data_IF_475201884536
#
_entry.id   IF_475201884536
#
_cell.length_a   1.000
_cell.length_b   1.000
_cell.length_c   1.000
_cell.angle_alpha   90.00
_cell.angle_beta   90.00
_cell.angle_gamma   90.00
#
_symmetry.space_group_name_H-M   'P 1'
#
loop_
_entity.id
_entity.type
_entity.pdbx_description
1 polymer ?
#
# COMPACT_ATOMS: atom_id res chain seq x y z
N UNK A 1 -13.74 -52.62 28.10
CA UNK A 1 -15.54 -52.26 27.43
C UNK A 1 -15.23 -50.95 27.12
N UNK A 2 -14.93 -51.00 25.25
CA UNK A 2 -14.94 -49.59 25.24
C UNK A 2 -15.67 -49.69 23.99
N UNK A 3 -16.73 -48.47 24.02
CA UNK A 3 -17.55 -48.03 22.97
C UNK A 3 -17.03 -47.53 21.77
N UNK A 4 -17.33 -47.58 20.78
CA UNK A 4 -16.13 -46.76 19.99
C UNK A 4 -17.45 -45.95 19.24
N UNK A 5 -17.20 -44.92 18.94
CA UNK A 5 -18.52 -43.94 18.62
C UNK A 5 -18.45 -44.06 17.27
N UNK A 6 -19.39 -44.74 16.00
CA UNK A 6 -19.24 -44.95 14.50
C UNK A 6 -20.25 -43.21 14.31
N UNK A 7 -19.25 -41.89 13.36
CA UNK A 7 -20.10 -41.38 12.71
C UNK A 7 -20.29 -41.69 11.94
N UNK A 8 -22.04 -41.59 10.95
CA UNK A 8 -22.29 -41.54 9.80
C UNK A 8 -22.09 -41.43 8.54
N UNK A 9 -21.75 -41.64 7.33
CA UNK A 9 -21.49 -40.62 6.31
C UNK A 9 -22.42 -39.85 5.74
N UNK A 10 -23.56 -39.73 6.51
CA UNK A 10 -24.43 -38.46 6.37
C UNK A 10 -24.23 -37.43 6.90
N UNK A 11 -23.23 -36.92 7.58
CA UNK A 11 -23.11 -35.97 8.50
C UNK A 11 -22.00 -35.39 7.99
N UNK A 12 -21.57 -35.49 6.44
CA UNK A 12 -20.19 -34.70 5.21
C UNK A 12 -21.01 -33.91 4.39
N UNK A 13 -22.38 -33.54 4.54
CA UNK A 13 -23.53 -33.28 3.31
C UNK A 13 -23.74 -31.39 3.73
N UNK A 14 -22.51 -30.72 4.67
CA UNK A 14 -22.98 -29.36 4.72
C UNK A 14 -22.06 -28.38 4.38
N UNK A 15 -20.80 -29.37 3.05
CA UNK A 15 -19.98 -28.03 2.79
C UNK A 15 -19.78 -28.28 0.88
N UNK A 16 -21.26 -28.49 0.46
CA UNK A 16 -21.26 -28.15 -0.67
C UNK A 16 -22.27 -27.03 -1.49
N UNK A 17 -22.50 -26.17 -0.24
CA UNK A 17 -22.97 -24.78 -0.88
C UNK A 17 -22.47 -23.32 -1.03
N UNK A 18 -21.43 -22.65 -1.26
CA UNK A 18 -20.53 -21.90 -2.00
C UNK A 18 -20.27 -22.06 -3.00
N UNK A 19 -21.02 -21.28 -3.39
CA UNK A 19 -21.12 -20.52 -4.83
C UNK A 19 -19.38 -19.91 -5.06
N UNK A 20 -18.30 -20.08 -5.70
CA UNK A 20 -17.36 -18.71 -6.23
C UNK A 20 -17.79 -19.01 -7.62
N UNK A 21 -17.25 -17.56 -8.14
CA UNK A 21 -17.57 -17.21 -9.63
C UNK A 21 -16.25 -17.45 -10.08
N UNK A 22 -16.37 -17.59 -11.60
CA UNK A 22 -15.41 -18.05 -12.12
C UNK A 22 -14.13 -17.38 -12.31
N UNK A 23 -12.85 -17.64 -12.58
CA UNK A 23 -12.10 -17.20 -13.20
C UNK A 23 -10.81 -18.49 -13.23
N UNK A 24 -10.19 -19.19 -14.29
CA UNK A 24 -9.50 -19.28 -14.75
C UNK A 24 -8.86 -21.18 -14.42
N UNK A 25 -9.55 -22.24 -15.87
CA UNK A 25 -9.74 -23.45 -15.89
C UNK A 25 -7.57 -23.26 -15.59
N UNK A 26 -7.05 -23.81 -14.73
CA UNK A 26 -5.55 -24.73 -14.48
C UNK A 26 -5.54 -26.26 -14.47
N UNK A 27 -5.49 -26.91 -15.52
CA UNK A 27 -5.52 -28.32 -15.47
C UNK A 27 -4.75 -29.16 -14.87
N UNK A 28 -6.23 -30.02 -13.94
CA UNK A 28 -6.23 -30.85 -12.91
C UNK A 28 -5.73 -31.99 -13.44
N UNK A 29 -4.05 -32.00 -12.94
CA UNK A 29 -3.85 -33.28 -12.69
C UNK A 29 -3.68 -33.60 -11.33
N UNK A 30 -4.17 -34.86 -11.55
CA UNK A 30 -5.03 -35.66 -10.38
C UNK A 30 -3.78 -36.51 -9.22
N UNK A 31 -3.43 -35.55 -8.05
CA UNK A 31 -2.55 -35.85 -7.15
C UNK A 31 -3.51 -37.12 -6.74
N UNK A 32 -3.01 -38.06 -6.75
CA UNK A 32 -3.33 -39.36 -6.33
C UNK A 32 -2.72 -39.64 -4.94
N UNK A 33 -3.46 -39.23 -4.25
CA UNK A 33 -3.35 -38.91 -2.53
C UNK A 33 -2.86 -40.52 -2.25
N UNK A 34 -1.48 -41.23 -2.56
CA UNK A 34 -0.83 -42.32 -2.02
C UNK A 34 -1.10 -41.96 -0.17
N UNK A 35 -1.75 -42.54 0.27
CA UNK A 35 -1.90 -42.88 1.79
C UNK A 35 -0.24 -43.03 2.75
N UNK A 36 -0.50 -41.63 3.70
CA UNK A 36 0.47 -41.72 4.71
C UNK A 36 0.54 -43.05 5.38
N UNK A 37 1.91 -44.17 5.26
CA UNK A 37 1.88 -44.99 6.47
C UNK A 37 1.54 -44.81 7.86
N UNK A 38 0.41 -45.46 8.64
CA UNK A 38 0.29 -45.19 9.69
C UNK A 38 0.95 -46.03 10.33
N UNK A 39 2.16 -45.13 10.78
CA UNK A 39 3.27 -45.89 11.97
C UNK A 39 2.85 -46.28 13.28
N UNK A 40 2.58 -47.95 13.34
CA UNK A 40 1.82 -48.52 14.45
C UNK A 40 3.11 -49.05 15.36
N UNK A 41 3.33 -47.86 16.49
CA UNK A 41 4.86 -48.31 17.20
C UNK A 41 4.58 -48.91 18.47
N UNK A 42 4.72 -50.27 18.98
CA UNK A 42 4.17 -50.56 19.95
C UNK A 42 5.42 -50.17 21.12
N UNK A 43 4.93 -49.77 22.54
CA UNK A 43 5.54 -49.18 23.37
C UNK A 43 6.68 -49.87 23.86
N UNK A 44 7.83 -49.18 23.56
CA UNK A 44 9.40 -48.91 24.63
C UNK A 44 10.68 -47.99 23.93
N UNK A 45 10.45 -48.02 22.70
CA UNK A 45 11.82 -47.26 22.44
C UNK A 45 11.45 -45.83 21.68
N UNK A 46 10.36 -45.35 21.86
CA UNK A 46 9.70 -44.23 21.16
C UNK A 46 10.08 -42.21 21.52
N UNK A 47 11.55 -42.75 22.66
CA UNK A 47 12.29 -41.47 23.05
C UNK A 47 12.92 -40.96 22.66
N UNK A 48 13.87 -41.45 21.40
CA UNK A 48 15.22 -41.21 20.72
C UNK A 48 14.68 -40.87 19.44
N UNK A 49 13.64 -41.42 18.69
CA UNK A 49 13.06 -40.80 17.47
C UNK A 49 12.08 -39.79 16.91
N UNK A 50 11.56 -39.12 18.05
CA UNK A 50 10.38 -38.47 17.75
C UNK A 50 11.15 -36.83 18.00
N UNK A 51 12.65 -36.61 18.63
CA UNK A 51 13.20 -35.53 18.30
C UNK A 51 13.96 -35.73 17.00
N UNK A 52 13.95 -36.43 15.95
CA UNK A 52 14.36 -36.42 14.56
C UNK A 52 12.94 -35.63 13.69
N UNK A 53 11.81 -36.00 13.47
CA UNK A 53 10.98 -35.74 12.97
C UNK A 53 10.37 -34.17 13.14
N UNK A 54 10.68 -33.84 14.25
CA UNK A 54 10.27 -32.30 14.78
C UNK A 54 11.32 -31.19 13.94
N UNK A 55 12.76 -31.95 14.29
CA UNK A 55 13.62 -31.16 12.77
C UNK A 55 13.43 -30.74 11.48
N UNK A 56 12.81 -31.80 11.17
CA UNK A 56 12.62 -31.63 9.93
C UNK A 56 11.27 -31.36 9.23
N UNK A 57 10.03 -30.95 10.04
CA UNK A 57 8.86 -30.20 9.88
C UNK A 57 9.65 -28.41 10.10
N UNK A 58 10.34 -28.15 10.71
CA UNK A 58 10.89 -26.76 11.01
C UNK A 58 11.67 -26.11 9.90
N UNK A 59 12.01 -27.41 8.96
CA UNK A 59 13.05 -27.49 8.50
C UNK A 59 12.20 -26.55 6.57
N UNK A 60 10.93 -26.42 6.52
CA UNK A 60 10.13 -25.79 5.03
C UNK A 60 9.09 -24.52 5.68
N UNK A 61 9.30 -23.97 6.83
CA UNK A 61 9.38 -22.81 6.53
C UNK A 61 10.41 -21.58 6.28
N UNK A 62 10.37 -21.87 5.13
CA UNK A 62 11.41 -20.74 4.17
C UNK A 62 10.34 -19.24 4.76
N UNK A 63 10.91 -18.46 5.12
CA UNK A 63 10.57 -17.08 5.36
C UNK A 63 10.11 -16.61 3.60
N UNK A 64 8.94 -16.30 3.45
CA UNK A 64 8.59 -15.46 1.79
C UNK A 64 9.56 -14.40 2.04
N UNK A 65 10.04 -14.32 1.26
CA UNK A 65 10.90 -13.19 0.88
C UNK A 65 9.67 -12.30 1.04
N UNK A 66 9.66 -10.77 1.81
CA UNK A 66 9.03 -9.85 1.85
C UNK A 66 9.63 -9.14 0.81
N UNK A 67 8.36 -9.42 -0.32
CA UNK A 67 8.67 -8.13 -1.58
C UNK A 67 8.61 -7.17 -0.95
N UNK A 68 10.26 -6.15 -1.06
CA UNK A 68 10.48 -4.87 -1.00
C UNK A 68 9.89 -3.98 -1.89
N UNK A 69 9.08 -3.16 -1.34
CA UNK A 69 8.23 -2.42 -2.33
C UNK A 69 8.86 -0.76 -2.03
N UNK A 70 9.47 -0.37 -3.26
CA UNK A 70 9.90 1.02 -2.91
C UNK A 70 8.54 2.20 -2.61
N UNK A 71 9.11 3.32 -1.21
CA UNK A 71 8.91 4.53 -0.81
C UNK A 71 9.24 5.60 -1.19
N UNK A 72 8.37 6.58 -1.05
CA UNK A 72 8.64 7.59 -1.61
C UNK A 72 9.29 8.82 -0.65
N UNK A 73 10.56 9.48 -0.97
CA UNK A 73 11.43 9.83 -0.24
C UNK A 73 10.67 10.87 0.92
N UNK A 74 11.62 11.35 2.12
CA UNK A 74 11.00 12.33 3.06
C UNK A 74 11.44 13.26 2.51
N UNK A 75 10.56 14.31 2.99
CA UNK A 75 10.66 16.09 2.43
C UNK A 75 9.74 16.19 1.12
N UNK A 76 8.62 15.18 0.82
CA UNK A 76 8.00 14.96 -0.35
C UNK A 76 6.04 14.90 0.05
N UNK A 77 6.22 14.86 1.53
CA UNK A 77 5.14 15.05 2.40
C UNK A 77 4.00 16.31 1.23
N UNK A 78 2.52 16.02 0.72
CA UNK A 78 1.61 16.90 0.67
C UNK A 78 1.84 17.24 -0.99
N UNK A 79 2.95 16.93 -1.79
CA UNK A 79 2.85 17.36 -3.21
C UNK A 79 2.19 16.88 -3.81
N UNK A 80 2.01 17.58 -4.69
CA UNK A 80 0.75 17.40 -5.89
C UNK A 80 1.69 17.26 -7.26
N UNK A 81 0.24 16.44 -8.06
CA UNK A 81 0.64 15.50 -9.12
C UNK A 81 0.30 15.93 -10.18
N UNK A 82 0.11 16.54 -11.59
CA UNK A 82 0.05 17.12 -12.60
C UNK A 82 0.26 16.54 -13.89
N UNK A 83 -1.12 16.22 -14.98
CA UNK A 83 -0.36 16.17 -16.37
C UNK A 83 0.03 16.64 -17.03
N UNK A 84 0.85 16.56 -17.37
CA UNK A 84 1.72 16.92 -18.54
C UNK A 84 1.49 17.22 -19.32
N UNK A 85 0.59 16.42 -20.56
CA UNK A 85 -0.34 16.89 -21.43
C UNK A 85 0.55 16.98 -22.76
N UNK A 86 0.51 16.38 -23.42
CA UNK A 86 1.46 15.68 -24.13
C UNK A 86 1.08 14.94 -25.17
N UNK A 87 -0.24 14.74 -25.04
CA UNK A 87 -0.75 13.19 -26.34
C UNK A 87 -0.06 11.83 -25.73
N UNK A 88 0.23 11.72 -24.59
CA UNK A 88 0.70 10.56 -23.74
C UNK A 88 -0.08 9.93 -22.83
N UNK A 89 -0.83 8.69 -22.65
CA UNK A 89 -1.56 8.09 -21.37
C UNK A 89 -1.23 8.27 -20.13
N UNK A 90 -1.08 8.56 -19.01
CA UNK A 90 -0.74 8.04 -18.24
C UNK A 90 -1.08 6.75 -17.50
N UNK A 91 -0.16 6.21 -16.88
CA UNK A 91 -0.37 5.00 -16.48
C UNK A 91 0.08 4.80 -15.02
N UNK A 92 -0.79 4.19 -14.46
CA UNK A 92 -0.94 4.08 -13.11
C UNK A 92 -0.56 2.43 -12.91
N UNK A 93 1.03 2.10 -11.89
CA UNK A 93 1.11 1.20 -11.69
C UNK A 93 1.13 0.59 -10.30
N UNK A 94 1.14 -0.19 -9.52
CA UNK A 94 0.94 -1.14 -8.36
C UNK A 94 2.20 -1.40 -8.30
N UNK A 95 2.65 -1.21 -6.92
CA UNK A 95 4.16 -1.41 -6.49
C UNK A 95 4.03 -1.94 -5.44
N UNK A 96 2.63 -2.47 -4.57
CA UNK A 96 2.85 -2.81 -3.69
C UNK A 96 2.39 -2.14 -1.98
N UNK A 97 2.26 -2.68 -0.81
CA UNK A 97 1.97 -2.49 -0.25
C UNK A 97 2.48 -3.04 1.54
N UNK A 98 2.72 -2.49 2.83
CA UNK A 98 2.54 -3.44 3.70
C UNK A 98 1.01 -3.22 4.57
N UNK A 99 0.37 -2.68 4.06
CA UNK A 99 -1.20 -2.64 4.96
C UNK A 99 -1.42 -3.33 5.60
N UNK A 100 -1.85 -2.99 7.14
CA UNK A 100 -2.18 -3.75 7.95
C UNK A 100 -3.93 -4.14 7.92
N UNK A 101 -4.54 -3.15 6.86
CA UNK A 101 -5.99 -2.51 6.47
C UNK A 101 -6.43 -3.45 5.06
N UNK A 102 -7.68 -3.67 4.76
CA UNK A 102 -7.84 -4.15 3.36
C UNK A 102 -8.10 -2.00 2.68
N UNK A 103 -7.58 -1.96 1.88
CA UNK A 103 -7.30 -0.38 1.51
C UNK A 103 -7.58 -0.65 -0.52
N UNK A 104 -8.37 0.66 -0.66
CA UNK A 104 -8.57 1.15 -1.89
C UNK A 104 -8.47 2.06 -2.77
N UNK A 105 -7.34 1.72 -3.46
CA UNK A 105 -6.99 3.24 -4.39
C UNK A 105 -8.16 3.70 -5.46
N UNK A 106 -8.25 5.35 -5.05
CA UNK A 106 -9.32 5.65 -6.01
C UNK A 106 -8.42 7.11 -6.79
N UNK A 107 -8.94 7.28 -7.97
CA UNK A 107 -8.67 8.93 -8.68
C UNK A 107 -10.12 9.91 -8.37
N UNK A 108 -9.81 10.92 -7.81
CA UNK A 108 -11.11 11.24 -7.37
C UNK A 108 -10.73 12.63 -9.31
N UNK A 109 -12.21 12.63 -9.61
CA UNK A 109 -12.50 13.93 -9.98
C UNK A 109 -13.49 14.26 -10.25
N UNK A 110 -13.77 15.40 -9.92
CA UNK A 110 -15.06 16.32 -9.76
C UNK A 110 -16.25 16.86 -10.96
N UNK A 111 -15.98 15.89 -11.88
CA UNK A 111 -17.14 15.76 -12.79
C UNK A 111 -17.62 14.39 -12.75
N UNK A 112 -16.85 13.17 -12.65
CA UNK A 112 -17.69 11.78 -12.87
C UNK A 112 -17.40 10.74 -11.73
N UNK A 113 -16.97 11.75 -10.57
CA UNK A 113 -17.15 11.31 -8.79
C UNK A 113 -15.28 9.93 -8.76
N UNK A 114 -15.12 8.86 -8.02
CA UNK A 114 -14.41 8.06 -8.05
C UNK A 114 -14.06 7.48 -8.68
N UNK A 115 -12.99 7.08 -9.69
CA UNK A 115 -12.29 6.03 -10.21
C UNK A 115 -11.48 5.26 -9.16
N UNK A 116 -11.80 3.95 -9.30
CA UNK A 116 -11.07 2.66 -8.47
C UNK A 116 -9.59 2.59 -9.58
N UNK A 117 -8.95 2.16 -8.61
CA UNK A 117 -7.70 2.39 -9.61
C UNK A 117 -6.73 0.49 -9.01
N UNK A 118 -6.87 0.65 -8.10
CA UNK A 118 -6.22 -0.90 -7.56
C UNK A 118 -7.02 -0.78 -5.77
N UNK A 119 -7.19 -2.28 -5.45
CA UNK A 119 -7.54 -2.81 -3.92
C UNK A 119 -6.33 -3.75 -3.56
N UNK A 120 -5.82 -3.52 -2.73
CA UNK A 120 -4.53 -3.90 -2.16
C UNK A 120 -4.88 -5.49 -1.79
N UNK A 121 -5.87 -5.80 -1.56
CA UNK A 121 -6.44 -7.70 -1.50
C UNK A 121 -6.33 -8.37 -3.14
N UNK A 122 -6.65 -7.38 -3.81
CA UNK A 122 -7.03 -8.26 -5.26
C UNK A 122 -5.85 -7.38 -6.69
N UNK A 123 -5.00 -6.72 -5.91
CA UNK A 123 -4.13 -6.14 -6.98
C UNK A 123 -2.75 -6.56 -6.92
N UNK A 124 -1.97 -7.05 -8.14
CA UNK A 124 -0.95 -7.90 -8.06
C UNK A 124 0.58 -7.20 -8.08
N UNK A 125 1.46 -6.74 -7.37
CA UNK A 125 2.76 -6.02 -7.87
C UNK A 125 2.80 -6.33 -9.79
N UNK A 126 3.11 -4.86 -9.81
CA UNK A 126 3.40 -4.61 -11.45
C UNK A 126 1.86 -4.48 -12.50
N UNK A 127 0.83 -4.84 -11.40
CA UNK A 127 -0.87 -4.41 -12.26
C UNK A 127 -0.64 -3.19 -12.32
N UNK A 128 -1.37 -2.55 -14.02
CA UNK A 128 -1.57 -1.27 -14.29
C UNK A 128 -3.19 -1.11 -14.27
N UNK A 129 -2.82 0.56 -14.77
CA UNK A 129 -4.41 1.12 -14.79
C UNK A 129 -4.30 2.64 -15.93
N UNK A 130 -4.64 2.23 -17.28
CA UNK A 130 -4.30 3.26 -17.53
C UNK A 130 -5.59 4.20 -17.83
N UNK A 131 -5.32 5.53 -17.23
CA UNK A 131 -6.55 6.89 -17.09
C UNK A 131 -7.10 7.37 -18.37
N UNK A 132 -6.02 7.00 -19.38
CA UNK A 132 -6.71 8.14 -20.62
C UNK A 132 -5.48 9.28 -20.68
N UNK A 133 -5.29 10.33 -21.99
CA UNK A 133 -4.90 11.34 -21.59
C UNK A 133 -4.93 12.06 -20.66
N UNK A 134 -4.34 12.97 -19.48
CA UNK A 134 -4.49 13.74 -18.74
C UNK A 134 -3.95 15.06 -19.13
N UNK A 135 -5.15 16.11 -18.88
CA UNK A 135 -4.54 17.20 -19.82
C UNK A 135 -3.89 18.28 -19.05
N UNK A 136 -2.72 18.86 -19.54
CA UNK A 136 -1.49 19.41 -19.26
C UNK A 136 -2.14 20.55 -17.54
N UNK A 137 -1.29 20.79 -16.36
CA UNK A 137 -2.11 21.19 -15.28
C UNK A 137 -3.53 20.89 -14.93
N UNK A 138 -3.79 19.44 -15.17
CA UNK A 138 -5.00 18.91 -15.10
C UNK A 138 -4.58 17.75 -13.76
N UNK A 139 -4.75 17.99 -12.47
CA UNK A 139 -4.27 18.04 -11.27
C UNK A 139 -5.07 15.91 -11.07
N UNK A 140 -3.88 15.57 -10.67
CA UNK A 140 -4.48 13.85 -10.22
C UNK A 140 -4.61 13.96 -8.94
N UNK A 141 -5.88 13.98 -8.29
CA UNK A 141 -6.41 13.76 -7.04
C UNK A 141 -6.58 12.35 -6.29
N UNK A 142 -5.67 11.56 -5.72
CA UNK A 142 -5.82 10.23 -4.94
C UNK A 142 -6.47 10.37 -3.87
N UNK A 143 -7.41 9.41 -3.51
CA UNK A 143 -7.55 8.60 -2.13
C UNK A 143 -7.41 7.19 -2.02
N UNK A 144 -6.87 7.17 -0.59
CA UNK A 144 -7.09 5.83 -0.51
C UNK A 144 -7.76 5.87 0.97
N UNK A 145 -9.39 4.44 0.12
CA UNK A 145 -10.34 4.57 1.31
C UNK A 145 -9.77 2.79 2.08
N UNK A 146 -10.24 3.05 3.40
CA UNK A 146 -9.88 1.97 4.42
C UNK A 146 -11.27 1.31 4.79
N UNK A 147 -11.33 0.26 3.90
CA UNK A 147 -12.60 -0.65 3.82
C UNK A 147 -12.68 -0.84 4.97
N UNK A 148 -11.98 -0.90 6.01
CA UNK A 148 -12.62 -1.68 7.49
C UNK A 148 -12.62 -0.61 8.72
N UNK A 149 -12.22 0.56 8.27
CA UNK A 149 -12.90 1.72 9.37
C UNK A 149 -13.53 3.23 8.67
N UNK A 150 -13.36 2.93 7.37
CA UNK A 150 -14.20 3.62 6.87
C UNK A 150 -13.72 5.62 6.60
N UNK A 151 -11.89 5.38 6.97
CA UNK A 151 -11.63 6.47 6.62
C UNK A 151 -10.83 6.64 4.81
N UNK A 152 -10.85 8.19 4.88
CA UNK A 152 -10.26 8.39 3.29
C UNK A 152 -8.93 9.47 3.94
N UNK A 153 -7.98 8.60 3.34
CA UNK A 153 -7.10 9.49 2.90
C UNK A 153 -6.54 10.13 1.56
N UNK A 154 -5.86 11.59 1.55
CA UNK A 154 -5.50 12.20 0.63
C UNK A 154 -3.98 12.69 0.03
N UNK A 155 -3.62 12.38 -1.18
CA UNK A 155 -2.75 13.56 -1.33
C UNK A 155 -2.81 14.83 -1.28
N UNK A 156 -1.85 15.80 -1.15
CA UNK A 156 -1.60 16.95 -1.36
C UNK A 156 -1.82 17.58 0.25
N UNK A 157 -2.41 19.00 0.42
CA UNK A 157 -2.58 19.42 1.81
C UNK A 157 -3.36 18.22 2.99
N UNK A 158 -2.67 18.31 4.10
CA UNK A 158 -2.79 18.13 5.24
C UNK A 158 -4.21 18.19 5.98
N UNK A 159 -4.28 19.29 5.33
CA UNK A 159 -5.97 20.34 5.42
C UNK A 159 -7.17 19.69 5.24
N UNK A 160 -6.68 18.27 4.19
CA UNK A 160 -8.07 17.22 2.99
C UNK A 160 -7.80 16.41 4.21
N UNK A 161 -7.52 15.85 4.98
CA UNK A 161 -7.55 14.85 6.55
C UNK A 161 -7.91 15.05 7.52
N UNK A 162 -8.64 14.34 7.55
CA UNK A 162 -9.44 14.54 8.90
C UNK A 162 -8.51 14.70 10.37
N UNK A 163 -7.76 14.34 10.21
CA UNK A 163 -6.39 14.14 11.49
C UNK A 163 -5.60 15.47 11.68
N UNK A 164 -5.66 15.78 10.21
CA UNK A 164 -4.52 17.33 10.21
C UNK A 164 -3.37 16.74 9.85
N UNK A 165 -2.88 15.58 8.97
CA UNK A 165 -1.75 15.44 8.86
C UNK A 165 -1.40 14.71 7.51
N UNK A 166 -0.43 14.89 6.82
CA UNK A 166 -0.03 13.84 5.25
C UNK A 166 -0.24 12.39 5.41
N UNK A 167 -0.58 12.19 4.48
CA UNK A 167 -0.85 10.41 4.23
C UNK A 167 -0.58 10.40 2.60
N UNK A 168 0.29 11.07 2.02
CA UNK A 168 0.97 10.77 0.95
C UNK A 168 2.34 11.06 0.68
N UNK A 169 3.19 11.05 0.26
CA UNK A 169 4.65 11.35 -0.47
C UNK A 169 4.52 11.02 -1.61
N UNK A 170 5.10 12.14 -2.02
CA UNK A 170 4.86 12.10 -3.72
C UNK A 170 6.37 12.87 -4.49
N UNK A 171 7.16 11.15 -4.73
CA UNK A 171 9.15 11.56 -5.02
C UNK A 171 8.52 11.92 -6.96
N UNK A 172 9.28 12.81 -7.17
CA UNK A 172 9.40 13.12 -8.46
C UNK A 172 10.56 12.52 -9.43
N UNK A 173 10.18 12.24 -10.39
CA UNK A 173 11.33 11.51 -11.53
C UNK A 173 12.05 10.35 -10.77
N UNK A 174 11.21 10.03 -10.04
CA UNK A 174 11.57 8.11 -9.61
C UNK A 174 11.95 7.65 -10.18
N UNK A 175 11.52 7.47 -11.85
CA UNK A 175 12.10 7.23 -13.58
C UNK A 175 11.52 8.75 -14.01
N UNK A 176 12.37 8.44 -15.37
CA UNK A 176 11.95 9.42 -15.92
C UNK A 176 10.42 9.69 -16.32
N UNK A 177 9.72 11.20 -16.42
CA UNK A 177 8.50 11.71 -16.40
C UNK A 177 7.93 10.41 -15.45
N UNK A 178 8.26 9.70 -14.06
CA UNK A 178 7.38 8.72 -12.86
C UNK A 178 7.09 9.74 -11.90
N UNK A 179 6.00 9.58 -11.25
CA UNK A 179 6.38 9.77 -10.35
C UNK A 179 6.02 8.60 -9.26
N UNK A 180 6.73 8.65 -7.72
CA UNK A 180 6.58 7.36 -7.09
C UNK A 180 5.47 8.21 -5.96
N UNK A 181 4.17 7.42 -5.69
CA UNK A 181 2.99 7.50 -4.61
C UNK A 181 3.55 6.89 -3.34
N UNK A 182 3.56 7.28 -2.07
CA UNK A 182 3.75 5.90 -1.31
C UNK A 182 2.72 6.45 -0.08
N UNK A 183 1.87 6.09 0.23
CA UNK A 183 0.44 6.56 1.75
C UNK A 183 0.45 5.93 2.57
N UNK A 184 -0.12 6.49 3.63
CA UNK A 184 -0.14 6.40 5.10
C UNK A 184 -1.41 5.97 5.32
N UNK A 185 -2.29 4.63 5.82
CA UNK A 185 -3.54 4.24 5.57
C UNK A 185 -4.34 4.26 7.30
N UNK A 186 -3.57 5.46 8.19
CA UNK A 186 -3.86 4.81 9.69
C UNK A 186 -4.11 6.43 9.96
N UNK A 187 -5.23 6.59 10.80
CA UNK A 187 -6.24 7.82 11.70
C UNK A 187 -5.25 7.68 12.75
N UNK A 188 -4.19 9.04 12.46
CA UNK A 188 -3.60 9.79 13.39
C UNK A 188 -3.25 10.82 14.03
N UNK A 189 -3.84 11.30 14.77
CA UNK A 189 -3.87 13.04 14.95
C UNK A 189 -2.43 13.41 16.14
N UNK A 190 -1.98 12.45 16.57
CA UNK A 190 -0.52 12.55 17.04
C UNK A 190 0.37 13.03 15.97
N UNK A 191 0.45 13.23 14.60
CA UNK A 191 1.15 12.69 13.63
C UNK A 191 2.77 12.06 13.99
N UNK A 192 2.74 10.77 14.70
CA UNK A 192 3.64 9.91 15.28
C UNK A 192 3.82 8.43 14.12
N UNK A 193 2.74 8.13 13.65
CA UNK A 193 2.31 6.97 12.94
C UNK A 193 2.55 7.41 11.63
N UNK A 194 3.41 7.30 10.55
CA UNK A 194 3.75 7.43 9.07
C UNK A 194 5.01 6.96 8.31
N UNK A 195 4.94 6.07 7.88
CA UNK A 195 6.26 5.20 7.02
C UNK A 195 5.87 5.63 5.91
N UNK A 196 4.44 5.29 4.86
CA UNK A 196 4.17 5.47 4.33
C UNK A 196 4.15 4.15 3.36
N UNK A 197 4.14 3.20 4.22
CA UNK A 197 4.40 1.90 3.54
C UNK A 197 3.08 0.97 3.85
N UNK A 198 1.60 1.37 3.37
CA UNK A 198 0.79 1.17 3.33
C UNK A 198 0.04 0.93 2.12
N UNK A 199 0.87 1.46 1.05
CA UNK A 199 0.31 1.47 -0.22
C UNK A 199 1.35 2.18 -1.19
N UNK A 200 1.79 1.70 -2.36
CA UNK A 200 2.56 2.39 -3.18
C UNK A 200 2.70 2.22 -4.65
N UNK A 201 2.96 3.41 -5.38
CA UNK A 201 2.41 2.91 -7.01
C UNK A 201 3.35 3.68 -7.58
N UNK A 202 3.19 3.66 -8.90
CA UNK A 202 3.95 4.81 -9.65
C UNK A 202 2.92 5.30 -10.61
N UNK A 203 3.25 6.47 -10.95
CA UNK A 203 2.27 7.34 -12.23
C UNK A 203 3.29 7.85 -13.31
N UNK A 204 2.72 7.81 -14.18
CA UNK A 204 3.55 7.94 -15.53
C UNK A 204 3.09 9.40 -16.50
N UNK A 205 4.12 10.59 -16.85
CA UNK A 205 3.72 11.29 -18.04
C UNK A 205 3.17 12.22 -17.00
N UNK A 206 3.93 12.57 -15.62
CA UNK A 206 3.51 13.38 -14.31
C UNK A 206 4.24 14.13 -14.70
N UNK A 207 3.56 15.75 -13.98
CA UNK A 207 4.84 16.60 -12.92
C UNK A 207 4.26 16.61 -11.80
N UNK A 208 5.63 16.78 -10.62
CA UNK A 208 4.99 17.03 -9.30
C UNK A 208 5.33 18.09 -8.97
N UNK A 209 4.16 19.05 -8.42
CA UNK A 209 4.96 20.18 -7.52
C UNK A 209 4.74 20.31 -6.10
N UNK A 210 6.00 20.48 -5.64
CA UNK A 210 6.43 20.33 -4.19
C UNK A 210 5.11 21.63 -3.37
N UNK A 211 4.43 21.18 -2.46
CA UNK A 211 4.18 22.26 -1.45
C UNK A 211 5.27 22.98 -0.49
N UNK A 212 6.29 23.58 -1.02
CA UNK A 212 6.92 24.59 0.04
C UNK A 212 6.41 24.50 1.91
N UNK A 213 7.18 23.83 2.50
CA UNK A 213 7.13 23.83 4.34
C UNK A 213 6.96 24.91 4.73
N UNK A 214 5.94 25.13 5.66
CA UNK A 214 6.15 26.75 6.35
C UNK A 214 7.05 26.96 6.86
N UNK A 215 8.23 26.69 7.27
CA UNK A 215 9.62 26.80 7.92
C UNK A 215 9.94 28.04 6.63
N UNK A 216 10.15 27.22 5.21
CA UNK A 216 10.45 27.80 4.40
C UNK A 216 9.88 29.45 4.18
N UNK A 217 8.79 29.65 4.52
CA UNK A 217 8.34 31.02 3.95
C UNK A 217 8.46 31.64 5.40
N UNK A 218 8.49 31.10 6.75
CA UNK A 218 9.37 31.45 8.07
C UNK A 218 10.32 31.98 8.22
N UNK A 219 11.54 31.11 7.50
CA UNK A 219 12.98 31.41 7.22
C UNK A 219 13.25 32.57 5.95
N UNK A 220 12.39 32.56 5.07
CA UNK A 220 12.62 33.87 4.24
C UNK A 220 12.07 35.12 5.06
N UNK A 221 10.74 35.15 5.41
CA UNK A 221 10.64 36.24 6.24
C UNK A 221 11.32 36.56 7.45
N UNK A 222 11.69 35.69 8.22
CA UNK A 222 13.29 36.08 9.34
C UNK A 222 14.12 36.88 8.27
N UNK A 223 14.64 36.00 7.30
CA UNK A 223 15.72 36.45 6.51
C UNK A 223 15.67 38.19 5.93
N UNK A 224 14.01 37.83 5.70
CA UNK A 224 13.88 39.61 4.68
C UNK A 224 13.61 40.50 6.27
N UNK A 225 13.51 40.11 7.13
CA UNK A 225 13.37 40.65 9.19
C UNK A 225 14.53 41.30 9.20
N UNK A 226 16.05 40.51 9.22
CA UNK A 226 17.13 40.52 9.32
C UNK A 226 17.40 42.18 8.68
N UNK A 227 17.20 41.71 7.64
CA UNK A 227 17.98 42.53 6.42
C UNK A 227 17.29 43.94 6.25
N UNK A 228 15.84 43.67 6.66
CA UNK A 228 15.11 45.39 7.03
C UNK A 228 15.74 46.25 8.43
N UNK A 229 15.94 45.48 9.26
CA UNK A 229 17.12 46.10 10.54
C UNK A 229 17.93 46.29 10.70
N UNK A 230 19.14 45.60 9.63
CA UNK A 230 19.89 45.58 9.41
C UNK A 230 19.95 47.12 9.09
N UNK A 231 19.43 47.44 7.72
CA UNK A 231 19.16 48.55 7.09
C UNK A 231 18.94 49.89 8.07
N UNK A 232 17.61 49.75 8.34
CA UNK A 232 17.51 51.04 9.31
C UNK A 232 18.71 51.20 10.91
N UNK A 233 19.54 50.22 10.89
CA UNK A 233 20.19 50.71 11.63
C UNK A 233 21.56 51.76 10.76
N UNK A 234 21.82 50.50 9.75
CA UNK A 234 22.43 51.50 9.02
C UNK A 234 22.29 52.62 8.20
N UNK A 235 20.87 53.20 8.30
CA UNK A 235 20.79 54.52 8.04
C UNK A 235 20.55 55.39 9.20
N UNK A 236 21.45 55.19 10.63
CA UNK A 236 21.90 56.11 11.30
C UNK A 236 23.21 56.54 11.25
N UNK A 237 22.72 58.34 10.97
CA UNK A 237 24.43 59.10 10.76
C UNK A 237 23.80 60.86 11.43
N UNK A 238 24.51 61.23 12.13
CA UNK A 238 24.40 62.38 12.43
C UNK A 238 23.23 63.38 13.15
#
# INVERSE_FOLDING_TARGET
MNRALSISASDLKILESISLPDYCVAKTESLIWTSLPLLTINGEKVKKEIKTLIVTALLYFAPFPAHAFPIAAPGTEGSRIFGIGAGLPVTITYLGGSAAHSIDLYLMDPSTGALLIFSNDSASVGDTKNIGEVHSGSELWFRVHVNDTGYDFFNGSRDFNADGQFHARIQRNWLPNTALASFEAIYDPSGNSSVFDDLSFSVSNVNVIPIPEPETYAMFLAGLGLLGWRLRNARSPL
#
